data_IF_980141142231
#
_entry.id   IF_980141142231
#
_cell.length_a   1.000
_cell.length_b   1.000
_cell.length_c   1.000
_cell.angle_alpha   90.00
_cell.angle_beta   90.00
_cell.angle_gamma   90.00
#
_symmetry.space_group_name_H-M   'P 1'
#
loop_
_entity.id
_entity.type
_entity.pdbx_description
1 polymer ?
#
# COMPACT_ATOMS: atom_id res chain seq x y z
N UNK A 1 32.03 -1.69 12.95
CA UNK A 1 31.27 -1.84 11.71
C UNK A 1 29.76 -2.33 11.78
N UNK A 2 29.71 -2.91 12.45
CA UNK A 2 27.93 -3.43 12.57
C UNK A 2 27.44 -2.32 13.25
N UNK A 3 27.81 -1.15 13.99
CA UNK A 3 26.79 0.18 14.49
C UNK A 3 26.68 0.72 13.03
N UNK A 4 27.69 0.75 12.26
CA UNK A 4 27.58 1.72 10.45
C UNK A 4 26.44 1.10 9.79
N UNK A 5 26.20 -0.73 9.97
CA UNK A 5 25.13 -1.20 8.80
C UNK A 5 23.84 -1.38 9.93
N UNK A 6 23.83 -0.88 10.82
CA UNK A 6 22.56 -0.84 11.94
C UNK A 6 22.04 0.19 11.70
N UNK A 7 20.55 -0.34 10.47
CA UNK A 7 19.79 0.70 10.15
C UNK A 7 18.98 1.99 11.17
N UNK A 8 18.72 1.66 12.81
CA UNK A 8 18.78 2.33 13.39
C UNK A 8 19.56 3.24 14.56
N UNK A 9 20.88 3.22 13.92
CA UNK A 9 21.81 3.93 14.41
C UNK A 9 21.72 5.84 13.98
N UNK A 10 21.96 6.15 15.19
CA UNK A 10 22.44 7.95 14.57
C UNK A 10 23.11 7.99 13.73
N UNK A 11 22.90 9.67 12.89
CA UNK A 11 24.28 10.18 12.22
C UNK A 11 25.43 9.77 13.14
N UNK A 12 25.18 10.58 14.20
CA UNK A 12 26.14 10.96 15.42
C UNK A 12 26.87 9.80 15.31
N UNK A 13 26.58 8.34 15.20
CA UNK A 13 27.15 7.28 16.02
C UNK A 13 27.83 6.39 14.53
N UNK A 14 27.30 7.08 13.42
CA UNK A 14 27.81 6.43 12.30
C UNK A 14 29.10 7.46 12.06
N UNK A 15 29.16 8.46 11.94
CA UNK A 15 30.14 9.34 12.00
C UNK A 15 31.39 9.07 13.48
N UNK A 16 31.51 8.45 14.29
CA UNK A 16 32.08 8.24 14.89
C UNK A 16 32.28 6.84 14.87
N UNK A 17 31.78 5.95 14.54
CA UNK A 17 31.93 4.67 13.88
C UNK A 17 33.40 4.74 12.47
N UNK A 18 32.70 5.76 11.88
CA UNK A 18 33.53 5.73 10.76
C UNK A 18 35.09 5.92 11.23
N UNK A 19 35.17 7.26 12.09
CA UNK A 19 35.95 7.86 12.80
C UNK A 19 37.14 6.85 13.18
N UNK A 20 36.60 6.19 13.90
CA UNK A 20 37.21 4.62 14.92
C UNK A 20 37.88 3.51 13.79
N UNK A 21 36.82 3.42 12.41
CA UNK A 21 37.57 2.66 11.84
C UNK A 21 38.39 2.86 11.25
N UNK A 22 38.45 4.50 10.32
CA UNK A 22 39.88 5.44 9.47
C UNK A 22 40.89 5.38 10.31
N UNK A 23 40.56 5.73 11.92
CA UNK A 23 41.47 5.89 12.81
C UNK A 23 42.78 4.66 13.03
N UNK A 24 41.99 3.48 12.74
CA UNK A 24 42.67 2.23 12.53
C UNK A 24 43.50 1.54 11.52
N UNK A 25 43.00 2.35 10.64
CA UNK A 25 43.70 1.90 9.27
C UNK A 25 44.69 3.02 9.34
N UNK A 26 45.33 3.89 10.33
CA UNK A 26 46.57 4.49 10.16
C UNK A 26 46.44 6.00 9.51
N UNK A 27 47.33 6.71 8.93
CA UNK A 27 47.60 7.83 8.43
C UNK A 27 46.93 8.20 7.21
N UNK A 28 46.20 8.91 7.11
CA UNK A 28 46.01 9.75 5.98
C UNK A 28 46.41 10.20 4.87
N UNK A 29 47.39 9.39 4.60
CA UNK A 29 48.75 9.72 3.28
C UNK A 29 48.52 9.14 1.96
N UNK A 30 48.15 9.78 0.96
CA UNK A 30 47.42 9.61 -0.58
C UNK A 30 48.76 8.26 -0.46
N UNK A 31 49.21 8.14 -0.52
CA UNK A 31 50.21 6.49 -0.47
C UNK A 31 49.75 5.70 -0.29
N UNK A 32 48.96 5.82 0.45
CA UNK A 32 47.75 4.32 1.48
C UNK A 32 46.85 4.42 0.68
N UNK A 33 47.16 3.64 -0.28
CA UNK A 33 45.48 3.36 -1.31
C UNK A 33 44.31 2.47 -0.52
N UNK A 34 45.23 2.06 0.32
CA UNK A 34 44.27 0.83 1.08
C UNK A 34 43.15 1.88 2.02
N UNK A 35 43.52 2.73 2.81
CA UNK A 35 42.84 3.73 3.33
C UNK A 35 42.11 4.64 2.56
N UNK A 36 42.38 5.00 1.36
CA UNK A 36 41.48 5.89 0.48
C UNK A 36 40.34 4.97 0.09
N UNK A 37 40.49 3.85 -0.45
CA UNK A 37 39.42 2.93 -1.12
C UNK A 37 38.37 2.81 0.04
N UNK A 38 39.04 2.56 1.29
CA UNK A 38 38.24 2.29 2.93
C UNK A 38 37.29 3.26 2.93
N UNK A 39 38.11 4.63 3.04
CA UNK A 39 36.80 5.70 3.27
C UNK A 39 35.96 6.30 2.12
N UNK A 40 36.67 6.03 1.15
CA UNK A 40 35.43 6.15 -0.03
C UNK A 40 33.95 5.22 -0.03
N UNK A 41 34.68 3.87 0.56
CA UNK A 41 33.71 2.93 0.66
C UNK A 41 32.36 3.29 2.22
N UNK A 42 33.00 3.55 3.07
CA UNK A 42 32.59 4.20 4.04
C UNK A 42 31.46 5.92 3.84
N UNK A 43 32.27 6.66 3.01
CA UNK A 43 31.03 7.68 2.68
C UNK A 43 29.99 7.57 2.10
N UNK A 44 30.22 6.17 1.85
CA UNK A 44 28.82 5.85 0.69
C UNK A 44 27.96 5.25 1.32
N UNK A 45 28.51 3.96 2.26
CA UNK A 45 27.85 3.18 2.85
C UNK A 45 26.79 3.91 4.13
N UNK A 46 27.95 4.72 4.87
CA UNK A 46 27.35 5.56 5.94
C UNK A 46 26.13 6.24 5.51
N UNK A 47 24.99 6.51 6.69
CA UNK A 47 23.83 6.94 6.60
C UNK A 47 24.68 8.73 6.91
N UNK A 48 24.10 9.59 6.59
CA UNK A 48 24.82 11.02 6.63
C UNK A 48 23.48 12.02 6.89
N UNK A 49 22.11 11.68 6.43
CA UNK A 49 21.37 12.43 6.12
C UNK A 49 20.12 11.91 7.16
N UNK A 50 19.93 10.52 7.46
CA UNK A 50 18.96 9.81 7.47
C UNK A 50 19.24 9.19 8.40
N UNK A 51 18.64 9.66 9.95
CA UNK A 51 18.16 8.72 10.86
C UNK A 51 16.67 9.49 11.88
N UNK A 52 16.69 8.55 13.17
CA UNK A 52 15.55 9.02 13.34
C UNK A 52 15.22 10.46 13.39
N UNK A 53 17.01 11.73 13.62
CA UNK A 53 16.65 13.37 13.76
C UNK A 53 15.87 13.81 12.34
N UNK A 54 16.47 13.82 11.91
CA UNK A 54 16.21 13.50 10.16
C UNK A 54 14.42 13.56 9.75
N UNK A 55 14.08 12.09 10.03
CA UNK A 55 12.81 12.11 9.84
C UNK A 55 11.83 12.46 10.58
N UNK A 56 12.23 12.69 12.12
CA UNK A 56 11.73 13.62 12.60
C UNK A 56 11.12 15.12 12.19
N UNK A 57 11.89 15.81 12.13
CA UNK A 57 12.29 17.01 11.12
C UNK A 57 11.38 17.09 9.86
N UNK A 58 11.61 16.00 9.02
CA UNK A 58 10.97 16.11 7.90
C UNK A 58 9.03 15.57 8.09
N UNK A 59 8.94 15.15 9.11
CA UNK A 59 7.63 14.91 9.41
C UNK A 59 6.79 15.99 10.40
N UNK A 60 7.88 16.96 10.84
CA UNK A 60 7.45 18.41 11.77
C UNK A 60 7.07 18.92 9.96
N UNK A 61 7.46 19.28 9.17
CA UNK A 61 7.76 19.84 8.02
C UNK A 61 5.76 19.67 7.42
N UNK A 62 6.25 18.19 6.98
CA UNK A 62 5.15 17.49 6.32
C UNK A 62 3.97 17.97 7.59
N UNK A 63 3.63 17.53 8.30
CA UNK A 63 2.47 18.55 9.45
C UNK A 63 2.68 19.74 9.57
N UNK A 64 3.23 20.51 9.27
CA UNK A 64 3.29 21.90 8.77
C UNK A 64 2.73 23.13 8.01
N UNK A 65 2.93 21.96 6.76
CA UNK A 65 2.46 21.99 5.32
C UNK A 65 0.54 21.11 5.78
N UNK A 66 0.40 20.02 6.25
CA UNK A 66 -0.65 19.40 6.04
C UNK A 66 -1.98 19.86 7.02
N UNK A 67 -1.79 20.42 7.82
CA UNK A 67 -2.70 20.79 9.40
C UNK A 67 -2.06 22.18 9.85
N UNK A 68 -0.76 22.12 9.77
CA UNK A 68 -0.26 23.80 9.95
C UNK A 68 -0.80 25.24 8.99
N UNK A 69 -0.28 26.53 9.68
CA UNK A 69 -0.33 27.66 8.63
C UNK A 69 0.34 27.78 7.68
N UNK A 70 1.31 26.54 7.18
CA UNK A 70 2.19 26.76 6.08
C UNK A 70 3.59 27.22 6.01
N UNK A 71 3.77 27.96 6.98
CA UNK A 71 4.67 29.06 6.84
C UNK A 71 6.00 28.63 6.28
N UNK A 72 6.98 27.20 6.04
CA UNK A 72 8.09 27.39 5.39
C UNK A 72 7.54 27.17 4.15
N UNK A 73 6.39 26.43 3.67
CA UNK A 73 5.89 26.55 1.96
C UNK A 73 5.68 28.14 1.60
N UNK A 74 4.73 28.96 2.32
CA UNK A 74 5.05 30.58 2.12
C UNK A 74 6.04 31.31 1.91
N UNK A 75 7.27 30.87 3.13
CA UNK A 75 8.40 31.79 2.78
C UNK A 75 9.38 31.37 1.18
N UNK A 76 9.18 29.93 1.17
CA UNK A 76 10.11 29.37 -0.08
C UNK A 76 9.02 29.19 -0.72
N UNK A 77 8.11 29.59 -1.46
CA UNK A 77 7.04 29.74 -2.53
C UNK A 77 6.84 28.37 -2.88
N UNK A 78 6.63 26.95 -1.98
CA UNK A 78 6.38 26.07 -2.39
C UNK A 78 4.80 25.66 -2.41
N UNK A 79 4.45 24.53 -3.49
CA UNK A 79 3.26 23.83 -3.12
C UNK A 79 3.35 22.81 -3.17
N UNK A 80 2.52 21.63 -2.74
CA UNK A 80 2.10 20.52 -2.15
C UNK A 80 3.91 19.59 -2.01
N UNK A 81 4.43 20.79 -1.37
CA UNK A 81 5.14 20.63 0.15
C UNK A 81 5.06 18.86 0.48
N UNK A 82 3.85 19.22 1.17
CA UNK A 82 3.49 17.68 1.81
C UNK A 82 3.37 16.74 1.12
N UNK A 83 3.13 16.98 -0.06
CA UNK A 83 2.86 15.61 -0.79
C UNK A 83 4.33 14.50 -0.93
N UNK A 84 4.81 15.82 -1.60
CA UNK A 84 6.15 15.60 -1.91
C UNK A 84 7.07 14.80 -0.90
N UNK A 85 6.70 15.68 0.29
CA UNK A 85 7.39 15.26 1.58
C UNK A 85 7.22 13.63 2.02
N UNK A 86 6.07 13.27 1.71
CA UNK A 86 5.15 12.18 2.12
C UNK A 86 5.92 11.14 1.03
N UNK A 87 6.25 11.33 -0.33
CA UNK A 87 6.68 10.65 -1.01
C UNK A 87 8.03 10.11 -0.51
N UNK A 88 8.47 11.55 -0.56
CA UNK A 88 10.31 11.21 0.09
C UNK A 88 10.24 10.15 1.61
N UNK A 89 9.25 9.98 2.49
CA UNK A 89 9.33 9.82 3.38
C UNK A 89 8.78 7.87 2.71
N UNK A 90 8.23 7.84 1.93
CA UNK A 90 7.72 6.53 1.41
C UNK A 90 8.98 5.70 0.65
N UNK A 91 9.70 6.22 0.18
CA UNK A 91 10.78 5.77 -0.19
C UNK A 91 12.21 5.62 0.92
N UNK A 92 12.03 6.78 1.51
CA UNK A 92 12.91 6.36 2.40
C UNK A 92 12.45 5.38 3.48
N UNK A 93 11.18 4.70 3.68
CA UNK A 93 10.66 4.24 4.47
C UNK A 93 11.28 2.79 4.37
N UNK A 94 10.94 2.31 2.84
CA UNK A 94 11.66 1.26 2.19
C UNK A 94 13.25 1.12 2.55
N UNK A 95 13.99 1.88 2.54
CA UNK A 95 15.35 1.53 2.21
C UNK A 95 16.12 1.76 3.28
N UNK A 96 15.58 2.56 4.50
CA UNK A 96 15.72 2.71 6.09
C UNK A 96 14.57 2.68 6.87
N UNK A 97 13.86 1.55 7.07
CA UNK A 97 12.90 1.18 7.65
C UNK A 97 12.92 1.38 9.50
N UNK A 98 14.35 0.94 10.10
CA UNK A 98 14.93 1.13 11.27
C UNK A 98 14.91 2.13 11.99
N UNK A 99 15.30 3.72 10.78
CA UNK A 99 15.22 4.97 11.31
C UNK A 99 13.44 5.27 11.59
N UNK A 100 12.31 5.05 11.00
CA UNK A 100 10.91 5.05 11.47
C UNK A 100 10.92 4.46 12.56
N UNK A 101 11.29 3.71 13.38
CA UNK A 101 10.91 2.47 14.34
C UNK A 101 11.36 3.59 16.04
N UNK A 102 10.46 4.19 15.91
CA UNK A 102 9.74 5.00 17.05
C UNK A 102 8.22 5.52 17.49
N UNK A 103 8.02 5.85 18.49
CA UNK A 103 6.57 5.82 18.92
C UNK A 103 6.18 7.21 18.34
N UNK A 104 6.80 8.37 18.63
CA UNK A 104 7.01 9.83 17.66
C UNK A 104 6.76 9.69 16.30
N UNK A 105 7.03 8.69 15.46
CA UNK A 105 7.05 8.86 14.12
C UNK A 105 5.59 7.95 14.05
N UNK A 106 5.46 6.80 14.95
CA UNK A 106 3.75 6.45 14.49
C UNK A 106 2.88 7.13 14.58
N UNK A 107 2.76 8.10 16.04
CA UNK A 107 1.79 8.93 16.04
C UNK A 107 1.37 9.92 15.13
N UNK A 108 2.56 10.48 14.87
CA UNK A 108 2.33 11.63 13.68
C UNK A 108 1.84 11.06 12.15
N UNK A 109 1.95 9.81 12.01
CA UNK A 109 1.60 9.45 10.78
C UNK A 109 0.25 8.89 11.16
N UNK A 110 -0.16 8.08 11.88
CA UNK A 110 -1.14 7.81 12.70
C UNK A 110 -2.49 9.41 12.62
N UNK A 111 -1.60 10.36 12.81
CA UNK A 111 -2.33 11.70 12.65
C UNK A 111 -2.95 11.87 11.12
N UNK A 112 -2.02 12.06 10.25
CA UNK A 112 -2.21 11.75 8.90
C UNK A 112 -2.63 11.30 8.61
N UNK A 113 -3.52 10.24 9.03
CA UNK A 113 -4.06 8.86 8.53
C UNK A 113 -5.93 9.57 8.76
N UNK A 114 -5.70 10.57 9.76
CA UNK A 114 -6.94 11.42 9.63
C UNK A 114 -7.71 12.84 9.09
N UNK A 115 -6.50 13.38 7.99
CA UNK A 115 -6.68 14.20 7.39
C UNK A 115 -7.85 13.42 5.91
N UNK A 116 -8.54 14.77 5.75
CA UNK A 116 -9.82 14.27 5.08
C UNK A 116 -8.97 14.08 3.74
N UNK A 117 -7.90 14.88 3.29
CA UNK A 117 -7.26 14.46 1.57
C UNK A 117 -6.82 13.27 1.54
N UNK A 118 -6.97 12.61 0.56
CA UNK A 118 -7.06 10.83 0.19
C UNK A 118 -5.34 10.88 -0.16
N UNK A 119 -4.51 11.60 -0.83
CA UNK A 119 -3.41 11.73 -1.50
C UNK A 119 -2.37 11.05 -0.31
N UNK A 120 -2.59 12.15 0.79
CA UNK A 120 -1.64 12.08 1.90
C UNK A 120 -1.77 10.54 2.90
N UNK A 121 -3.50 10.24 3.11
CA UNK A 121 -3.91 9.16 3.30
C UNK A 121 -3.04 7.86 2.52
N UNK A 122 -3.37 7.67 1.94
CA UNK A 122 -2.75 6.69 0.81
C UNK A 122 -1.83 6.12 1.12
N UNK A 123 -0.85 7.54 0.95
CA UNK A 123 0.93 7.36 0.86
C UNK A 123 1.24 7.50 2.21
N UNK A 124 0.67 7.51 3.36
CA UNK A 124 1.33 7.33 4.92
C UNK A 124 0.41 5.83 5.19
N UNK A 125 -0.43 5.23 4.50
CA UNK A 125 -0.46 3.53 4.42
C UNK A 125 0.37 2.77 4.07
N UNK A 126 0.87 3.39 2.67
CA UNK A 126 1.86 2.63 2.16
C UNK A 126 3.55 2.69 2.68
N UNK A 127 3.89 3.49 3.62
CA UNK A 127 4.53 3.80 4.48
C UNK A 127 4.57 2.85 5.52
N UNK A 128 2.95 2.85 6.34
CA UNK A 128 2.78 1.94 7.39
C UNK A 128 2.73 0.37 6.88
N UNK A 129 3.16 0.10 5.70
CA UNK A 129 3.31 -0.99 4.98
C UNK A 129 4.80 -1.68 5.24
N UNK A 130 5.85 -0.52 4.79
CA UNK A 130 7.18 -0.76 4.70
C UNK A 130 7.78 -0.79 6.14
N UNK A 131 6.94 -0.40 7.47
CA UNK A 131 7.62 -0.26 8.72
C UNK A 131 6.72 -0.72 9.37
N UNK A 132 5.56 -1.92 9.24
CA UNK A 132 4.29 -2.03 10.07
C UNK A 132 4.82 -3.48 10.50
N UNK A 133 5.34 -4.15 10.08
CA UNK A 133 6.04 -5.19 11.04
C UNK A 133 6.57 -5.78 12.35
N UNK A 134 7.02 -4.72 12.94
CA UNK A 134 7.57 -4.28 14.19
C UNK A 134 5.97 -3.68 14.98
N UNK A 135 5.00 -3.62 14.68
CA UNK A 135 3.81 -2.91 15.31
C UNK A 135 3.43 -3.97 16.51
N UNK A 136 3.19 -5.04 15.82
CA UNK A 136 2.41 -5.75 16.92
C UNK A 136 3.22 -6.47 17.72
N UNK A 137 4.55 -6.81 17.75
CA UNK A 137 5.43 -6.93 18.74
C UNK A 137 6.03 -5.69 19.70
N UNK A 138 6.43 -4.47 18.80
CA UNK A 138 7.19 -3.68 19.97
C UNK A 138 6.68 -2.58 20.44
N UNK A 139 4.91 -2.22 19.30
CA UNK A 139 3.99 -1.02 19.95
C UNK A 139 3.00 -1.51 19.76
N UNK A 140 2.07 -2.36 20.29
CA UNK A 140 0.80 -2.94 20.60
C UNK A 140 -0.05 -2.08 21.06
N UNK A 141 0.21 -0.58 21.57
CA UNK A 141 -0.71 0.43 21.78
C UNK A 141 -0.93 1.19 20.07
N UNK A 142 -0.32 1.10 19.43
CA UNK A 142 -0.31 1.70 17.97
C UNK A 142 -0.81 0.95 17.34
N UNK A 143 -0.39 -0.32 17.58
CA UNK A 143 -1.14 -1.19 16.29
C UNK A 143 -2.20 -1.37 16.73
N UNK A 144 -3.18 -1.17 18.34
CA UNK A 144 -4.64 -1.39 18.43
C UNK A 144 -5.20 -0.16 17.85
N UNK A 145 -4.83 0.84 17.76
CA UNK A 145 -5.55 1.87 17.05
C UNK A 145 -4.99 1.92 15.58
N UNK A 146 -4.02 1.91 15.10
CA UNK A 146 -4.31 1.40 13.71
C UNK A 146 -5.09 0.48 12.87
N UNK A 147 -5.14 -0.96 13.57
CA UNK A 147 -6.35 -1.98 12.91
C UNK A 147 -7.32 -0.97 12.58
N UNK A 148 -7.99 -0.54 13.39
CA UNK A 148 -9.43 -0.73 13.32
C UNK A 148 -9.18 0.54 12.01
N UNK A 149 -8.64 1.40 12.33
CA UNK A 149 -8.19 2.72 10.99
C UNK A 149 -8.29 1.56 9.73
N UNK A 150 -7.35 1.03 9.63
CA UNK A 150 -7.16 0.26 8.39
C UNK A 150 -8.16 -0.97 8.04
N UNK A 151 -9.09 -1.30 9.25
CA UNK A 151 -10.50 -2.18 8.87
C UNK A 151 -11.62 -1.25 7.88
N UNK A 152 -11.43 -0.05 8.62
CA UNK A 152 -12.51 0.82 7.96
C UNK A 152 -12.08 1.04 6.84
N UNK A 153 -10.89 1.46 6.34
CA UNK A 153 -10.14 1.62 4.87
C UNK A 153 -10.35 0.48 4.32
N UNK A 154 -10.38 -0.80 4.44
CA UNK A 154 -11.04 -1.92 3.84
C UNK A 154 -12.30 -2.23 3.56
N UNK A 155 -13.15 -1.76 4.61
CA UNK A 155 -14.50 -1.37 4.15
C UNK A 155 -15.33 -0.33 3.37
N UNK A 156 -15.22 0.82 3.43
CA UNK A 156 -15.71 1.92 3.42
C UNK A 156 -14.38 2.90 2.94
N UNK A 157 -13.07 3.00 2.67
CA UNK A 157 -12.48 3.66 1.95
C UNK A 157 -12.61 3.45 0.16
N UNK A 158 -11.69 4.04 -0.13
CA UNK A 158 -11.37 4.39 -1.43
C UNK A 158 -11.13 2.95 -2.02
N UNK A 159 -10.94 2.59 -3.53
CA UNK A 159 -10.20 1.67 -4.21
C UNK A 159 -8.84 1.78 -3.68
N UNK A 160 -8.26 2.84 -3.61
CA UNK A 160 -6.78 2.65 -3.65
C UNK A 160 -6.68 2.54 -1.93
N UNK A 161 -7.32 3.23 -0.92
CA UNK A 161 -7.01 3.16 -0.03
C UNK A 161 -6.88 1.93 0.85
N UNK A 162 -8.39 1.13 -0.09
CA UNK A 162 -8.87 -0.13 0.51
C UNK A 162 -7.29 -1.36 0.19
N UNK A 163 -6.97 -1.02 -0.66
CA UNK A 163 -6.22 -2.06 -1.48
C UNK A 163 -4.74 -1.78 -0.52
N UNK A 164 -4.09 -0.68 -0.37
CA UNK A 164 -3.09 -0.37 0.79
C UNK A 164 -3.23 -0.41 2.14
N UNK A 165 -4.72 -0.85 2.45
CA UNK A 165 -5.00 -1.38 3.92
C UNK A 165 -4.68 -2.96 3.91
N UNK A 166 -5.25 -3.32 3.13
CA UNK A 166 -4.89 -5.20 3.06
C UNK A 166 -3.78 -5.54 3.29
N UNK A 167 -2.63 -4.52 2.54
CA UNK A 167 -1.45 -4.83 2.38
C UNK A 167 -0.45 -4.25 3.94
N UNK A 168 -1.04 -3.41 4.14
CA UNK A 168 -0.65 -3.31 5.40
C UNK A 168 -1.21 -4.15 6.43
N UNK A 169 -2.08 -3.80 6.68
CA UNK A 169 -2.91 -5.42 7.90
C UNK A 169 -2.20 -6.49 7.45
N UNK A 170 -1.87 -7.05 6.28
CA UNK A 170 -0.96 -8.37 6.22
C UNK A 170 0.20 -8.08 6.54
N UNK A 171 0.89 -7.09 6.85
CA UNK A 171 2.30 -6.86 7.17
C UNK A 171 1.93 -7.17 8.40
N UNK A 172 1.38 -6.26 9.18
CA UNK A 172 0.92 -5.76 10.51
C UNK A 172 0.68 -7.12 11.47
N UNK A 173 -0.19 -8.18 11.54
CA UNK A 173 -1.14 -8.80 12.11
C UNK A 173 -0.35 -10.02 11.97
N UNK A 174 -0.16 -10.88 13.15
CA UNK A 174 0.19 -11.99 12.83
C UNK A 174 -0.88 -12.98 12.59
N UNK A 175 -1.50 -13.27 13.23
CA UNK A 175 -3.29 -13.94 13.09
C UNK A 175 -4.12 -13.66 12.09
N UNK A 176 -3.28 -13.74 10.88
CA UNK A 176 -3.94 -13.39 9.50
C UNK A 176 -5.86 -13.82 9.45
N UNK A 177 -5.96 -14.94 9.61
CA UNK A 177 -6.59 -16.12 9.77
C UNK A 177 -8.32 -15.24 10.18
N UNK A 178 -7.68 -14.81 11.45
CA UNK A 178 -8.88 -14.58 12.23
C UNK A 178 -9.20 -13.10 11.80
N UNK A 179 -8.56 -12.22 11.60
CA UNK A 179 -8.51 -10.62 11.09
C UNK A 179 -9.30 -10.44 9.96
N UNK A 180 -8.35 -11.45 8.59
CA UNK A 180 -8.95 -11.33 7.36
C UNK A 180 -10.44 -12.12 7.63
N UNK A 181 -10.50 -13.17 8.40
CA UNK A 181 -11.87 -14.13 8.56
C UNK A 181 -12.77 -13.03 8.67
N UNK A 182 -13.10 -12.12 9.63
CA UNK A 182 -14.00 -11.12 9.98
C UNK A 182 -13.99 -10.10 8.79
N UNK A 183 -12.73 -9.60 8.82
CA UNK A 183 -13.23 -8.55 7.45
C UNK A 183 -13.85 -9.49 5.98
N UNK A 184 -13.70 -10.49 5.57
CA UNK A 184 -14.23 -10.81 4.72
C UNK A 184 -15.78 -11.10 4.81
N UNK A 185 -16.47 -11.62 5.97
CA UNK A 185 -18.16 -11.54 6.40
C UNK A 185 -18.09 -10.06 6.35
N UNK A 186 -17.96 -9.13 6.89
CA UNK A 186 -18.39 -7.83 6.58
C UNK A 186 -18.21 -7.52 5.38
N UNK A 187 -17.27 -7.54 4.63
CA UNK A 187 -17.32 -7.09 3.16
C UNK A 187 -18.54 -7.79 1.93
N UNK A 188 -19.15 -9.26 2.67
CA UNK A 188 -20.19 -9.79 1.59
C UNK A 188 -21.17 -8.98 1.41
N UNK A 189 -21.46 -8.21 3.27
CA UNK A 189 -22.50 -7.21 2.94
C UNK A 189 -22.74 -6.25 2.20
N UNK A 190 -21.11 -6.29 1.55
CA UNK A 190 -21.27 -4.94 0.28
C UNK A 190 -21.38 -5.37 -0.89
N UNK A 191 -21.14 -6.77 -1.28
CA UNK A 191 -21.57 -7.38 -2.24
C UNK A 191 -22.82 -7.16 -3.39
N UNK A 192 -23.30 -6.07 -3.46
CA UNK A 192 -24.57 -5.98 -4.24
C UNK A 192 -24.06 -4.42 -5.04
N UNK A 193 -25.40 -4.14 -6.23
CA UNK A 193 -24.72 -3.19 -7.08
C UNK A 193 -25.41 -2.11 -6.70
N UNK A 194 -26.91 -1.98 -4.96
CA UNK A 194 -26.81 -1.03 -4.40
C UNK A 194 -26.09 -0.67 -2.75
N UNK A 195 -24.92 -1.07 -2.82
CA UNK A 195 -23.59 -0.77 -1.66
C UNK A 195 -22.36 0.11 -3.36
N UNK A 196 -22.72 1.48 -2.13
CA UNK A 196 -21.42 2.52 -2.69
C UNK A 196 -20.47 1.76 -2.68
N UNK A 197 -20.33 0.45 -1.70
CA UNK A 197 -18.97 -0.21 -1.21
C UNK A 197 -18.68 -1.03 -2.00
N UNK A 198 -19.51 -1.41 -3.17
CA UNK A 198 -19.20 -3.11 -3.47
C UNK A 198 -17.67 -3.11 -4.44
N UNK A 199 -17.43 -2.04 -5.28
CA UNK A 199 -16.42 -2.23 -5.34
C UNK A 199 -14.82 -1.76 -4.84
N UNK A 200 -14.96 -1.07 -3.66
CA UNK A 200 -14.04 -1.51 -3.01
C UNK A 200 -13.61 -2.68 -1.87
N UNK A 201 -15.30 -3.43 -1.79
CA UNK A 201 -14.97 -5.00 -1.23
C UNK A 201 -14.84 -5.58 -2.06
N UNK A 202 -14.93 -5.81 -3.21
CA UNK A 202 -14.33 -6.40 -4.43
C UNK A 202 -12.79 -6.33 -4.90
N UNK A 203 -11.82 -4.83 -4.29
CA UNK A 203 -10.72 -4.65 -4.03
C UNK A 203 -9.94 -5.29 -3.23
N UNK A 204 -10.82 -5.35 -2.15
CA UNK A 204 -10.19 -5.87 -0.75
C UNK A 204 -9.92 -7.34 -0.90
N UNK A 205 -11.38 -7.92 -1.68
CA UNK A 205 -11.33 -9.60 -1.48
C UNK A 205 -10.09 -9.79 -2.54
N UNK A 206 -10.13 -9.10 -3.49
CA UNK A 206 -9.27 -9.87 -4.71
C UNK A 206 -7.24 -9.62 -4.11
N UNK A 207 -7.55 -8.23 -3.21
CA UNK A 207 -6.30 -8.07 -2.26
C UNK A 207 -5.87 -9.66 -1.41
N UNK A 208 -6.54 -9.77 -0.33
CA UNK A 208 -6.36 -10.83 0.69
C UNK A 208 -6.53 -12.03 -0.35
N UNK A 209 -7.30 -12.24 -1.47
CA UNK A 209 -7.31 -13.65 -2.22
C UNK A 209 -5.21 -13.61 -2.57
N UNK A 210 -4.96 -12.39 -3.14
CA UNK A 210 -3.69 -12.62 -3.97
C UNK A 210 -2.63 -12.69 -2.28
N UNK A 211 -2.51 -12.44 -1.54
CA UNK A 211 -1.86 -12.15 -0.17
C UNK A 211 -1.63 -13.12 0.52
N UNK A 212 -3.18 -14.07 0.79
CA UNK A 212 -3.43 -15.01 1.61
C UNK A 212 -4.16 -16.28 1.06
N UNK A 213 -3.90 -16.44 -0.07
CA UNK A 213 -4.14 -17.43 -0.99
C UNK A 213 -4.64 -18.99 -0.16
N UNK A 214 -3.26 -19.33 0.25
CA UNK A 214 -3.92 -20.72 1.79
C UNK A 214 -4.61 -20.89 2.81
N UNK A 215 -5.20 -19.66 3.13
CA UNK A 215 -6.31 -19.70 4.31
C UNK A 215 -7.45 -19.27 3.34
N UNK A 216 -7.73 -18.63 2.37
CA UNK A 216 -8.55 -17.87 1.80
C UNK A 216 -9.47 -18.10 0.73
N UNK A 217 -8.23 -19.44 -0.18
CA UNK A 217 -8.69 -19.39 -1.42
C UNK A 217 -9.66 -20.35 -1.69
N UNK A 218 -10.53 -21.03 -0.87
CA UNK A 218 -11.61 -21.60 -0.60
C UNK A 218 -12.98 -20.88 -0.85
N UNK A 219 -12.79 -19.65 -0.20
CA UNK A 219 -13.86 -19.13 0.23
C UNK A 219 -14.14 -17.67 -1.07
N UNK A 220 -13.31 -17.60 -1.27
CA UNK A 220 -12.72 -16.42 -2.08
C UNK A 220 -13.46 -17.28 -3.61
N UNK A 221 -12.86 -18.52 -3.67
CA UNK A 221 -13.64 -19.07 -5.09
C UNK A 221 -15.15 -19.07 -5.04
N UNK A 222 -15.69 -19.45 -3.93
CA UNK A 222 -17.49 -19.65 -3.87
C UNK A 222 -18.12 -18.15 -4.05
N UNK A 223 -17.20 -16.92 -3.52
CA UNK A 223 -17.36 -15.82 -3.91
C UNK A 223 -17.37 -15.67 -5.65
N UNK A 224 -15.99 -15.89 -5.99
CA UNK A 224 -16.16 -15.70 -7.79
C UNK A 224 -17.17 -16.63 -8.38
N UNK A 225 -17.69 -17.47 -7.90
CA UNK A 225 -18.19 -18.36 -9.07
C UNK A 225 -19.46 -17.89 -8.74
N UNK A 226 -20.16 -17.35 -7.63
CA UNK A 226 -21.60 -16.75 -6.95
C UNK A 226 -21.83 -15.41 -7.29
N UNK A 227 -21.05 -14.75 -6.93
CA UNK A 227 -20.93 -13.23 -6.84
C UNK A 227 -20.50 -12.75 -8.50
N UNK A 228 -19.04 -12.63 -8.33
CA UNK A 228 -18.77 -11.91 -9.43
C UNK A 228 -18.95 -12.68 -10.92
N UNK A 229 -19.09 -14.01 -11.13
CA UNK A 229 -19.55 -14.25 -12.69
C UNK A 229 -20.94 -14.50 -12.69
N UNK A 230 -21.53 -15.15 -11.66
CA UNK A 230 -22.98 -15.52 -11.95
C UNK A 230 -23.71 -13.78 -11.91
N UNK A 231 -23.58 -13.37 -10.90
CA UNK A 231 -24.60 -12.41 -10.39
C UNK A 231 -23.82 -10.88 -10.97
N UNK A 232 -22.79 -10.46 -11.33
CA UNK A 232 -22.63 -9.50 -11.42
C UNK A 232 -22.28 -9.63 -12.63
N UNK A 233 -21.24 -10.55 -13.76
CA UNK A 233 -20.70 -10.40 -15.18
C UNK A 233 -21.81 -11.46 -15.98
N UNK A 234 -22.46 -11.92 -15.76
CA UNK A 234 -23.73 -12.92 -16.55
C UNK A 234 -24.94 -12.24 -16.31
N UNK A 235 -25.17 -10.90 -15.90
CA UNK A 235 -26.44 -10.00 -15.61
C UNK A 235 -26.11 -8.70 -16.24
N UNK A 236 -26.68 -7.79 -16.46
CA UNK A 236 -26.97 -6.42 -16.74
C UNK A 236 -28.20 -5.66 -16.02
N UNK A 237 -27.84 -5.10 -15.21
CA UNK A 237 -28.91 -4.07 -14.87
C UNK A 237 -29.14 -2.39 -14.86
N UNK A 238 -27.95 -1.90 -15.51
CA UNK A 238 -28.48 -0.35 -16.14
C UNK A 238 -28.46 -0.32 -17.58
N UNK A 239 -29.48 0.41 -18.00
CA UNK A 239 -29.93 1.02 -18.90
C UNK A 239 -28.89 1.28 -19.88
N UNK A 240 -29.06 0.47 -21.63
CA UNK A 240 -27.86 1.09 -22.50
C UNK A 240 -27.30 2.44 -22.58
N UNK A 241 -26.29 2.55 -22.36
CA UNK A 241 -26.01 4.34 -23.19
C UNK A 241 -26.42 4.67 -24.59
N UNK A 242 -27.60 5.70 -24.66
CA UNK A 242 -27.80 6.31 -25.94
C UNK A 242 -26.95 7.04 -26.30
N UNK A 243 -25.59 6.78 -26.56
CA UNK A 243 -24.11 8.14 -26.79
C UNK A 243 -23.39 6.76 -27.82
N UNK A 244 -23.47 6.99 -29.15
CA UNK A 244 -22.59 6.43 -30.22
C UNK A 244 -20.86 6.62 -29.70
N UNK A 245 -20.32 7.10 -28.94
CA UNK A 245 -19.75 7.17 -28.28
C UNK A 245 -18.19 5.98 -27.80
N UNK A 246 -17.37 5.53 -28.74
CA UNK A 246 -16.92 4.28 -28.06
C UNK A 246 -15.76 4.40 -27.07
N UNK A 247 -15.55 5.57 -26.69
CA UNK A 247 -14.76 5.89 -25.53
C UNK A 247 -15.17 7.05 -24.35
N UNK A 248 -14.98 6.75 -23.86
CA UNK A 248 -15.24 8.18 -22.25
C UNK A 248 -14.42 7.33 -21.39
N UNK A 249 -14.12 8.64 -20.14
CA UNK A 249 -13.13 8.10 -19.45
C UNK A 249 -13.99 7.70 -17.88
N UNK A 250 -13.07 6.93 -17.44
CA UNK A 250 -12.85 5.52 -16.75
C UNK A 250 -13.73 6.11 -15.34
N UNK A 251 -14.20 7.63 -14.83
CA UNK A 251 -15.11 8.06 -13.86
C UNK A 251 -16.12 8.72 -14.50
N UNK A 252 -16.45 8.28 -15.59
CA UNK A 252 -17.50 9.15 -16.26
C UNK A 252 -18.32 7.28 -16.92
N UNK A 253 -18.13 6.34 -16.95
CA UNK A 253 -18.63 4.98 -16.67
C UNK A 253 -19.55 5.13 -15.79
N UNK A 254 -20.79 4.20 -16.28
CA UNK A 254 -21.71 3.53 -15.38
C UNK A 254 -21.14 2.72 -14.19
N UNK A 255 -21.62 2.76 -12.57
CA UNK A 255 -21.06 2.31 -11.64
C UNK A 255 -21.06 0.19 -12.17
N UNK A 256 -22.15 -0.11 -12.43
CA UNK A 256 -22.08 -1.23 -13.02
C UNK A 256 -21.27 -1.80 -13.97
N UNK A 257 -20.21 -1.04 -14.63
CA UNK A 257 -19.51 -1.45 -15.78
C UNK A 257 -18.05 -1.15 -14.79
N UNK A 258 -18.25 -0.56 -13.84
CA UNK A 258 -17.27 -0.23 -13.25
C UNK A 258 -16.63 -1.61 -11.96
N UNK A 259 -17.89 -1.77 -11.75
CA UNK A 259 -17.75 -3.11 -10.38
C UNK A 259 -17.57 -4.04 -11.60
N UNK A 260 -17.99 -4.42 -12.36
CA UNK A 260 -17.57 -5.21 -13.53
C UNK A 260 -16.04 -5.26 -13.57
N UNK A 261 -15.53 -4.30 -14.09
CA UNK A 261 -14.27 -4.41 -14.57
C UNK A 261 -13.06 -4.83 -12.94
N UNK A 262 -13.62 -4.02 -11.78
CA UNK A 262 -13.25 -4.40 -10.26
C UNK A 262 -13.33 -6.19 -10.03
N UNK A 263 -14.48 -6.56 -10.73
CA UNK A 263 -14.77 -7.74 -10.82
C UNK A 263 -13.65 -9.24 -11.23
N UNK A 264 -13.37 -8.51 -12.62
CA UNK A 264 -12.79 -9.02 -13.54
C UNK A 264 -11.23 -9.06 -12.91
N UNK A 265 -10.60 -8.09 -12.14
CA UNK A 265 -9.26 -8.07 -11.66
C UNK A 265 -8.95 -8.55 -10.49
N UNK A 266 -10.57 -9.00 -9.79
CA UNK A 266 -10.12 -9.55 -8.70
C UNK A 266 -9.93 -11.13 -8.94
N UNK A 267 -10.74 -11.80 -10.06
CA UNK A 267 -10.52 -13.23 -10.56
C UNK A 267 -9.17 -13.43 -10.83
N UNK A 268 -8.75 -12.73 -11.70
CA UNK A 268 -7.10 -12.39 -11.72
C UNK A 268 -6.28 -12.71 -10.84
N UNK A 269 -6.51 -11.43 -9.93
CA UNK A 269 -6.05 -11.73 -8.54
C UNK A 269 -5.65 -12.94 -7.49
N UNK A 270 -6.89 -13.74 -7.51
CA UNK A 270 -7.18 -14.77 -6.77
C UNK A 270 -6.31 -15.87 -7.45
N UNK A 271 -6.18 -15.89 -8.93
CA UNK A 271 -5.63 -17.10 -9.88
C UNK A 271 -4.31 -16.81 -9.29
N UNK A 272 -3.40 -15.62 -9.46
CA UNK A 272 -2.39 -14.73 -9.37
C UNK A 272 -1.52 -15.41 -7.84
N UNK A 273 -2.69 -15.21 -6.67
CA UNK A 273 -2.01 -16.11 -5.71
C UNK A 273 -1.97 -16.87 -5.74
N UNK A 274 -3.12 -18.40 -6.01
CA UNK A 274 -3.53 -19.78 -6.09
C UNK A 274 -1.83 -20.33 -7.04
N UNK A 275 -1.53 -19.89 -7.72
CA UNK A 275 -0.57 -19.89 -8.61
C UNK A 275 -0.33 -21.00 -9.48
N UNK A 276 -0.77 -22.62 -8.76
CA UNK A 276 -1.21 -23.68 -9.33
C UNK A 276 -3.06 -24.36 -9.74
N UNK A 277 -3.51 -23.32 -9.78
CA UNK A 277 -4.92 -23.88 -10.24
C UNK A 277 -5.70 -23.67 -11.38
N UNK A 278 -4.96 -24.47 -12.00
CA UNK A 278 -4.73 -24.96 -13.56
C UNK A 278 -6.75 -24.71 -13.91
N UNK A 279 -7.04 -25.76 -13.57
CA UNK A 279 -8.36 -25.88 -13.78
C UNK A 279 -9.42 -24.45 -13.39
N UNK A 280 -9.14 -23.98 -12.67
CA UNK A 280 -10.07 -22.48 -12.31
C UNK A 280 -9.78 -21.17 -13.13
N UNK A 281 -8.19 -21.50 -14.04
CA UNK A 281 -7.58 -20.66 -14.44
C UNK A 281 -8.04 -20.78 -16.39
N UNK A 282 -7.81 -21.72 -16.48
CA UNK A 282 -8.51 -22.54 -17.47
C UNK A 282 -9.95 -21.76 -18.12
N UNK A 283 -11.20 -21.90 -16.77
CA UNK A 283 -12.59 -21.45 -16.39
C UNK A 283 -12.41 -20.00 -16.80
N UNK A 284 -11.28 -19.22 -16.22
CA UNK A 284 -11.43 -17.97 -16.02
C UNK A 284 -10.64 -17.45 -17.53
N UNK A 285 -9.64 -18.02 -18.51
CA UNK A 285 -9.15 -17.45 -18.91
C UNK A 285 -10.46 -17.49 -20.84
N UNK A 286 -11.45 -18.63 -20.35
CA UNK A 286 -11.97 -18.76 -21.72
C UNK A 286 -13.23 -17.89 -21.34
N UNK A 287 -13.57 -17.47 -19.95
CA UNK A 287 -14.62 -16.86 -20.07
C UNK A 287 -14.13 -15.11 -20.39
N UNK A 288 -12.82 -14.55 -19.66
CA UNK A 288 -11.98 -13.32 -20.28
C UNK A 288 -12.04 -13.65 -22.19
N UNK A 289 -11.81 -14.95 -22.66
CA UNK A 289 -11.49 -14.84 -24.21
C UNK A 289 -13.05 -14.42 -24.52
N UNK A 290 -14.42 -15.05 -24.09
CA UNK A 290 -15.43 -15.02 -24.40
C UNK A 290 -15.87 -13.12 -24.38
N UNK A 291 -15.18 -12.64 -23.18
CA UNK A 291 -15.90 -10.96 -23.44
C UNK A 291 -15.10 -10.39 -24.70
N UNK A 292 -13.67 -10.76 -24.74
CA UNK A 292 -13.10 -10.36 -26.52
C UNK A 292 -13.88 -10.49 -27.29
N UNK A 293 -14.77 -12.16 -27.93
CA UNK A 293 -14.96 -12.62 -28.81
C UNK A 293 -16.32 -11.53 -29.21
N UNK A 294 -16.96 -11.21 -28.14
CA UNK A 294 -17.72 -10.95 -28.02
C UNK A 294 -18.23 -9.22 -27.63
N UNK A 295 -16.87 -8.96 -28.03
CA UNK A 295 -16.74 -7.10 -28.00
C UNK A 295 -17.28 -6.57 -26.86
N UNK A 296 -17.35 -7.27 -25.64
CA UNK A 296 -18.06 -6.94 -24.24
C UNK A 296 -19.10 -7.50 -23.94
N UNK A 297 -20.06 -7.90 -24.90
CA UNK A 297 -21.32 -7.77 -24.56
C UNK A 297 -21.17 -9.63 -24.29
N UNK A 298 -20.73 -9.87 -23.13
CA UNK A 298 -21.65 -11.14 -22.26
C UNK A 298 -22.73 -12.00 -22.47
N UNK A 299 -23.88 -11.25 -22.70
CA UNK A 299 -25.25 -11.30 -22.97
C UNK A 299 -25.64 -11.80 -23.97
N UNK A 300 -25.01 -11.45 -25.32
CA UNK A 300 -25.25 -11.33 -26.93
C UNK A 300 -26.80 -10.83 -26.85
N UNK A 301 -26.96 -9.54 -25.98
CA UNK A 301 -27.82 -8.90 -26.29
C UNK A 301 -28.15 -7.70 -27.81
N UNK A 302 -26.72 -7.83 -28.36
CA UNK A 302 -27.09 -7.33 -29.52
C UNK A 302 -26.78 -5.56 -29.32
N UNK A 303 -26.39 -5.22 -28.24
CA UNK A 303 -26.08 -3.31 -27.89
C UNK A 303 -24.97 -3.20 -28.25
#
# INVERSE_FOLDING_TARGET
MDTILKGSATCSEIEHSVKEVLKSLGLPVQTNSFYMIVKQMLERVAPVMIDLAGIRQLLHYIRDSLMGPGDIDIQLGLFNSAERGLQLLLILSSIFPGAFCNNYVFEELLNILRVEDEGPVDTTILIFTNIGYVLEGQYPNICGRLQPLLERFIENGTVKQAKHAVGCLNVMVTNKERVFGQIIDRLKMSLTLQSEYFRTALVSLGHIAFLCPDLFGMQIKSIVSKVVVKDLLMVDFEITRGDDSMWIDFDMLPEETKVKVEGMKMIVRWLLGLKTAAQSAVSTLRLLTTVILHRGDLMEKGH
#
